data_IF_114199075862
#
_entry.id   IF_114199075862
#
_cell.length_a   1.000
_cell.length_b   1.000
_cell.length_c   1.000
_cell.angle_alpha   90.00
_cell.angle_beta   90.00
_cell.angle_gamma   90.00
#
_symmetry.space_group_name_H-M   'P 1'
#
loop_
_entity.id
_entity.type
_entity.pdbx_description
1 polymer ?
#
# COMPACT_ATOMS: atom_id res chain seq x y z
N UNK A 1 -25.88 2.11 -5.72
CA UNK A 1 -25.07 0.95 -6.42
C UNK A 1 -24.28 1.80 -7.33
N UNK A 2 -23.08 1.56 -7.45
CA UNK A 2 -22.51 2.18 -8.39
C UNK A 2 -22.37 1.18 -9.92
N UNK A 3 -23.12 -0.36 -10.03
CA UNK A 3 -23.17 -0.94 -10.45
C UNK A 3 -24.83 -0.87 -11.48
N UNK A 4 -24.95 0.47 -10.94
CA UNK A 4 -26.41 0.29 -11.65
C UNK A 4 -26.23 1.49 -12.68
N UNK A 5 -24.78 2.00 -12.78
CA UNK A 5 -24.38 3.07 -13.86
C UNK A 5 -22.85 2.70 -13.90
N UNK A 6 -22.85 1.97 -14.50
CA UNK A 6 -21.48 1.34 -14.41
C UNK A 6 -20.09 2.53 -15.44
N UNK A 7 -20.89 2.96 -16.56
CA UNK A 7 -20.46 3.88 -17.01
C UNK A 7 -20.07 5.26 -16.60
N UNK A 8 -20.75 5.65 -15.48
CA UNK A 8 -20.07 6.50 -13.99
C UNK A 8 -18.92 6.31 -13.63
N UNK A 9 -19.30 4.90 -13.03
CA UNK A 9 -17.73 5.10 -12.26
C UNK A 9 -16.27 4.86 -12.73
N UNK A 10 -16.56 4.02 -14.34
CA UNK A 10 -15.67 3.17 -14.76
C UNK A 10 -15.20 4.86 -15.47
N UNK A 11 -15.99 6.22 -15.99
CA UNK A 11 -15.30 7.65 -15.87
C UNK A 11 -14.57 8.12 -15.01
N UNK A 12 -14.97 8.14 -13.90
CA UNK A 12 -14.37 8.30 -12.78
C UNK A 12 -12.93 7.70 -12.39
N UNK A 13 -13.05 6.72 -12.81
CA UNK A 13 -11.67 6.08 -12.28
C UNK A 13 -10.52 6.37 -13.65
N UNK A 14 -11.12 6.55 -15.24
CA UNK A 14 -10.13 7.09 -15.60
C UNK A 14 -9.73 8.46 -15.95
N UNK A 15 -10.86 9.11 -15.12
CA UNK A 15 -10.75 10.66 -14.96
C UNK A 15 -9.62 10.93 -13.84
N UNK A 16 -9.47 10.30 -12.65
CA UNK A 16 -8.90 10.50 -11.81
C UNK A 16 -7.34 9.57 -12.02
N UNK A 17 -6.89 9.55 -13.30
CA UNK A 17 -5.80 8.97 -13.62
C UNK A 17 -5.04 10.39 -13.63
N UNK A 18 -5.76 11.49 -14.08
CA UNK A 18 -5.34 12.83 -14.14
C UNK A 18 -5.00 13.47 -13.15
N UNK A 19 -3.66 14.13 -12.77
CA UNK A 19 -3.95 14.92 -11.63
C UNK A 19 -4.89 16.11 -10.74
N UNK A 20 -4.86 16.70 -12.06
CA UNK A 20 -5.91 17.83 -12.20
C UNK A 20 -7.20 17.83 -11.61
N UNK A 21 -8.20 16.87 -12.70
CA UNK A 21 -9.34 15.88 -12.47
C UNK A 21 -9.38 15.43 -10.56
N UNK A 22 -8.55 15.15 -10.28
CA UNK A 22 -7.71 13.91 -8.91
C UNK A 22 -8.38 15.18 -8.08
N UNK A 23 -7.28 16.39 -8.23
CA UNK A 23 -7.53 17.55 -7.09
C UNK A 23 -8.82 18.08 -7.03
N UNK A 24 -9.51 18.31 -8.19
CA UNK A 24 -10.65 18.78 -8.48
C UNK A 24 -11.49 17.98 -7.89
N UNK A 25 -11.65 16.80 -7.76
CA UNK A 25 -12.62 15.35 -7.35
C UNK A 25 -12.46 16.04 -5.75
N UNK A 26 -11.33 15.65 -5.15
CA UNK A 26 -10.89 16.54 -3.77
C UNK A 26 -11.37 17.75 -3.02
N UNK A 27 -11.67 18.76 -3.69
CA UNK A 27 -12.36 20.09 -3.29
C UNK A 27 -13.56 19.81 -2.59
N UNK A 28 -13.64 20.80 -1.54
CA UNK A 28 -14.55 20.66 -0.39
C UNK A 28 -14.90 19.74 0.48
N UNK A 29 -15.93 19.36 0.38
CA UNK A 29 -16.15 17.69 1.33
C UNK A 29 -16.44 16.84 0.50
N UNK A 30 -15.70 16.45 -1.18
CA UNK A 30 -16.53 15.59 -1.79
C UNK A 30 -15.50 14.41 -1.67
N UNK A 31 -14.56 14.65 -1.65
CA UNK A 31 -12.81 13.59 -1.11
C UNK A 31 -13.85 12.73 0.45
N UNK A 32 -14.39 13.64 1.19
CA UNK A 32 -15.13 12.27 2.63
C UNK A 32 -16.18 12.02 2.38
N UNK A 33 -16.99 12.54 1.48
CA UNK A 33 -18.56 12.26 0.84
C UNK A 33 -17.80 10.54 0.62
N UNK A 34 -16.85 10.66 -0.76
CA UNK A 34 -16.64 9.73 -1.52
C UNK A 34 -16.16 8.63 -0.90
N UNK A 35 -14.98 8.67 0.16
CA UNK A 35 -14.43 7.74 1.01
C UNK A 35 -15.46 6.76 2.01
N UNK A 36 -16.07 7.64 2.41
CA UNK A 36 -17.37 7.39 3.23
C UNK A 36 -18.19 6.22 2.47
N UNK A 37 -18.63 6.71 1.59
CA UNK A 37 -19.83 5.69 0.76
C UNK A 37 -18.51 4.74 0.29
N UNK A 38 -17.41 4.65 -0.36
CA UNK A 38 -16.67 3.33 -0.52
C UNK A 38 -16.79 2.72 0.84
N UNK A 39 -16.56 3.17 2.31
CA UNK A 39 -15.96 1.70 3.42
C UNK A 39 -17.74 1.62 3.52
N UNK A 40 -18.63 2.45 3.32
CA UNK A 40 -19.99 2.00 3.69
C UNK A 40 -20.41 0.76 2.56
N UNK A 41 -20.27 0.67 1.07
CA UNK A 41 -20.55 -0.11 0.25
C UNK A 41 -19.63 -0.89 0.06
N UNK A 42 -18.48 -0.79 0.57
CA UNK A 42 -17.37 -2.21 0.51
C UNK A 42 -17.25 -2.12 -1.10
N UNK A 43 -17.29 -0.87 -1.63
CA UNK A 43 -16.98 -1.19 -3.37
C UNK A 43 -15.70 -0.92 -4.19
N UNK A 44 -15.37 -2.14 -4.17
CA UNK A 44 -14.08 -1.98 -5.03
C UNK A 44 -13.81 -0.90 -6.20
N UNK A 45 -14.46 -0.29 -7.36
CA UNK A 45 -14.43 0.69 -8.02
C UNK A 45 -14.45 2.04 -7.32
N UNK A 46 -14.86 2.19 -6.32
CA UNK A 46 -14.88 3.35 -5.83
C UNK A 46 -13.52 3.32 -5.26
N UNK A 47 -13.03 2.45 -4.55
CA UNK A 47 -11.66 2.12 -3.68
C UNK A 47 -10.18 2.36 -4.83
N UNK A 48 -11.30 1.52 -6.08
CA UNK A 48 -10.21 1.84 -7.10
C UNK A 48 -9.49 3.59 -7.06
N UNK A 49 -10.71 3.84 -7.68
CA UNK A 49 -10.54 5.37 -7.65
C UNK A 49 -10.35 6.14 -6.39
N UNK A 50 -10.29 5.96 -4.81
CA UNK A 50 -9.50 5.86 -4.23
C UNK A 50 -8.19 5.81 -4.16
N UNK A 51 -7.39 4.98 -4.45
CA UNK A 51 -6.14 4.41 -5.47
C UNK A 51 -5.37 5.45 -6.32
N UNK A 52 -6.42 5.86 -7.27
CA UNK A 52 -5.64 7.12 -8.26
C UNK A 52 -5.74 8.15 -7.64
N UNK A 53 -6.31 8.53 -6.41
CA UNK A 53 -6.22 9.51 -6.00
C UNK A 53 -5.03 9.69 -4.61
N UNK A 54 -5.02 8.75 -3.68
CA UNK A 54 -3.69 8.43 -3.03
C UNK A 54 -2.15 7.83 -3.54
N UNK A 55 -2.50 8.08 -5.08
CA UNK A 55 -1.27 7.76 -6.06
C UNK A 55 -0.55 9.11 -6.64
N UNK A 56 -1.41 9.99 -6.48
CA UNK A 56 -1.44 11.21 -6.75
C UNK A 56 -0.33 12.26 -6.26
N UNK A 57 0.84 13.12 -6.62
CA UNK A 57 2.19 13.31 -6.02
C UNK A 57 1.70 14.92 -4.79
N UNK A 58 0.50 15.26 -5.13
CA UNK A 58 0.11 16.54 -4.12
C UNK A 58 0.17 15.71 -2.86
N UNK A 59 0.98 16.90 -2.07
CA UNK A 59 0.65 16.16 -0.64
C UNK A 59 -0.76 16.75 -0.43
N UNK A 60 -1.38 17.86 -1.05
CA UNK A 60 -2.71 18.15 -0.33
C UNK A 60 -3.93 16.82 -0.57
N UNK A 61 -3.56 16.06 -1.68
CA UNK A 61 -4.52 14.97 -1.56
C UNK A 61 -4.26 13.88 -0.67
N UNK A 62 -2.76 13.68 -0.53
CA UNK A 62 -2.44 12.50 -0.01
C UNK A 62 -3.42 12.95 1.62
N UNK A 63 -2.62 14.06 2.12
CA UNK A 63 -3.17 14.34 3.64
C UNK A 63 -4.56 14.09 4.03
N UNK A 64 -5.46 14.17 2.99
CA UNK A 64 -7.12 13.88 3.09
C UNK A 64 -7.50 12.08 3.53
N UNK A 65 -6.27 11.67 3.44
CA UNK A 65 -6.35 10.44 3.71
C UNK A 65 -5.76 9.75 5.12
N UNK A 66 -5.59 10.64 5.91
CA UNK A 66 -4.57 10.58 7.25
C UNK A 66 -6.03 9.64 8.23
N UNK A 67 -6.97 10.42 8.14
CA UNK A 67 -7.77 9.78 9.24
C UNK A 67 -8.29 8.46 8.89
N UNK A 68 -8.41 7.89 7.49
CA UNK A 68 -9.26 6.78 7.22
C UNK A 68 -7.86 5.59 7.07
N UNK A 69 -6.67 5.66 7.42
CA UNK A 69 -5.40 4.72 7.38
C UNK A 69 -5.83 3.45 8.46
N UNK A 70 -6.14 4.14 9.26
CA UNK A 70 -6.68 2.57 10.27
C UNK A 70 -7.77 2.20 9.84
N UNK A 71 -8.74 2.70 9.29
CA UNK A 71 -10.34 2.14 8.69
C UNK A 71 -9.42 1.35 7.53
N UNK A 72 -8.57 1.84 6.73
CA UNK A 72 -8.23 0.98 5.43
C UNK A 72 -7.96 -0.59 6.15
N UNK A 73 -6.85 -0.37 7.27
CA UNK A 73 -6.36 -1.42 7.90
C UNK A 73 -7.31 -2.31 8.52
N UNK A 74 -8.25 -1.79 9.17
CA UNK A 74 -9.67 -2.65 9.21
C UNK A 74 -10.47 -3.29 8.46
N UNK A 75 -10.37 -2.55 7.62
CA UNK A 75 -11.36 -3.31 6.10
C UNK A 75 -10.37 -4.79 5.69
N UNK A 76 -9.09 -4.55 5.23
CA UNK A 76 -8.30 -5.16 5.15
C UNK A 76 -8.21 -6.47 5.89
N UNK A 77 -8.50 -6.41 7.01
CA UNK A 77 -9.19 -7.59 7.97
C UNK A 77 -10.22 -8.12 8.34
N UNK A 78 -11.36 -8.07 6.96
CA UNK A 78 -12.57 -8.29 7.36
C UNK A 78 -12.71 -9.74 6.74
N UNK A 79 -13.23 -10.98 7.64
CA UNK A 79 -13.11 -12.08 7.26
C UNK A 79 -13.99 -12.31 5.55
N UNK A 80 -15.00 -10.94 5.25
CA UNK A 80 -15.32 -11.23 3.52
C UNK A 80 -14.95 -10.69 2.70
N UNK A 81 -13.85 -9.51 2.96
CA UNK A 81 -13.43 -9.14 1.77
C UNK A 81 -12.62 -9.79 0.57
N UNK A 82 -13.38 -9.33 -0.42
CA UNK A 82 -13.19 -9.77 -1.74
C UNK A 82 -11.65 -9.73 -2.38
N UNK A 83 -11.21 -10.08 -2.80
CA UNK A 83 -9.71 -10.15 -3.30
C UNK A 83 -9.82 -8.88 -4.07
N UNK A 84 -10.40 -8.69 -5.24
CA UNK A 84 -10.54 -6.87 -5.93
C UNK A 84 -10.48 -5.24 -4.58
N UNK A 85 -11.45 -5.85 -3.94
CA UNK A 85 -11.69 -4.60 -2.65
C UNK A 85 -10.41 -4.61 -2.27
N UNK A 86 -9.82 -6.04 -1.79
CA UNK A 86 -8.64 -5.82 -0.89
C UNK A 86 -6.77 -5.32 -1.98
N UNK A 87 -7.16 -5.69 -2.75
CA UNK A 87 -5.89 -4.91 -4.10
C UNK A 87 -6.03 -3.95 -3.75
N UNK A 88 -7.22 -3.16 -4.53
CA UNK A 88 -7.71 -1.23 -4.22
C UNK A 88 -7.21 -0.78 -2.83
N UNK A 89 -7.78 -1.34 -1.85
CA UNK A 89 -7.78 -1.10 -0.14
C UNK A 89 -6.35 -1.14 -0.10
N UNK A 90 -5.11 -1.99 -0.63
CA UNK A 90 -4.13 -2.17 0.08
C UNK A 90 -3.18 -1.08 -0.86
N UNK A 91 -3.56 -1.03 -2.35
CA UNK A 91 -2.67 0.00 -3.01
C UNK A 91 -3.10 1.56 -2.52
N UNK A 92 -4.33 1.87 -2.15
CA UNK A 92 -4.71 2.89 -1.87
C UNK A 92 -3.45 3.36 -0.59
N UNK A 93 -3.26 2.35 0.24
CA UNK A 93 -2.15 2.62 1.59
C UNK A 93 -0.66 2.70 0.71
N UNK A 94 -0.53 1.55 0.22
CA UNK A 94 0.99 1.32 -0.66
C UNK A 94 1.20 2.93 -1.13
N UNK A 95 0.44 3.56 -1.76
CA UNK A 95 0.68 5.01 -2.24
C UNK A 95 0.74 6.11 -1.05
N UNK A 96 0.74 5.74 0.44
CA UNK A 96 0.31 6.67 1.35
C UNK A 96 1.14 7.06 2.41
N UNK A 97 2.70 7.57 1.73
CA UNK A 97 3.47 7.84 3.08
C UNK A 97 3.25 9.89 3.16
N UNK A 98 2.96 9.26 5.00
CA UNK A 98 2.70 10.79 5.37
C UNK A 98 3.42 10.96 6.48
N UNK A 99 4.54 11.74 6.53
CA UNK A 99 5.04 11.78 7.86
C UNK A 99 4.75 12.11 9.06
N UNK A 100 3.65 13.25 9.30
CA UNK A 100 2.88 13.43 10.37
C UNK A 100 1.67 11.94 10.68
N UNK A 101 1.88 11.00 9.93
CA UNK A 101 0.70 10.10 10.46
C UNK A 101 1.93 8.80 11.14
N UNK A 102 0.89 8.75 12.05
CA UNK A 102 2.25 7.37 13.05
C UNK A 102 1.70 5.95 12.98
N UNK A 103 2.58 5.28 11.77
CA UNK A 103 2.81 4.39 11.19
C UNK A 103 3.12 3.08 12.21
N UNK A 104 4.19 3.89 13.74
CA UNK A 104 4.57 3.08 14.27
C UNK A 104 3.44 2.42 14.94
N UNK A 105 2.76 3.33 15.88
CA UNK A 105 1.24 3.06 16.55
C UNK A 105 0.26 2.03 15.52
N UNK A 106 0.15 2.23 14.51
CA UNK A 106 -0.69 1.43 13.01
C UNK A 106 -0.22 -0.01 13.28
N UNK A 107 1.50 -0.29 13.16
CA UNK A 107 1.97 -1.67 13.09
C UNK A 107 1.63 -2.15 14.27
N UNK A 108 2.05 -1.89 15.10
CA UNK A 108 1.85 -2.46 16.89
C UNK A 108 0.17 -2.57 16.77
N UNK A 109 -0.47 -1.56 16.98
CA UNK A 109 -2.17 -1.64 17.24
C UNK A 109 -2.60 -3.12 16.31
N UNK A 110 -2.17 -3.00 15.56
CA UNK A 110 -2.91 -4.21 14.40
C UNK A 110 -2.25 -5.23 13.76
N UNK A 111 -1.14 -5.64 14.80
CA UNK A 111 -0.13 -6.77 14.19
C UNK A 111 0.31 -6.45 12.88
N UNK A 112 0.34 -5.26 11.91
CA UNK A 112 0.46 -5.13 10.90
C UNK A 112 1.77 -5.96 10.12
N UNK A 113 2.43 -6.10 10.44
CA UNK A 113 3.58 -6.33 9.87
C UNK A 113 3.19 -8.02 9.99
N UNK A 114 3.14 -9.04 10.72
CA UNK A 114 2.85 -9.70 11.01
C UNK A 114 1.48 -10.19 9.67
N UNK A 115 0.62 -9.73 9.63
CA UNK A 115 -0.34 -9.52 8.61
C UNK A 115 0.05 -10.01 7.33
N UNK A 116 0.69 -8.28 6.89
CA UNK A 116 1.58 -8.70 5.52
C UNK A 116 2.18 -9.93 5.52
N UNK A 117 2.84 -10.25 6.49
CA UNK A 117 4.39 -11.35 6.38
C UNK A 117 3.38 -12.66 5.96
N UNK A 118 1.96 -12.86 6.07
CA UNK A 118 1.10 -13.99 5.50
C UNK A 118 0.76 -14.40 3.90
N UNK A 119 0.97 -12.58 3.51
CA UNK A 119 0.21 -12.57 2.42
C UNK A 119 1.93 -12.39 1.62
N UNK A 120 3.10 -12.03 2.14
CA UNK A 120 4.26 -12.06 1.24
C UNK A 120 5.05 -13.67 1.22
N UNK A 121 4.38 -14.30 1.24
CA UNK A 121 5.00 -16.09 1.12
C UNK A 121 4.73 -16.83 -0.11
N UNK A 122 5.68 -16.83 -0.59
CA UNK A 122 5.76 -17.75 -2.50
C UNK A 122 4.35 -18.51 -2.63
N UNK A 123 3.61 -18.13 -3.21
CA UNK A 123 2.07 -18.75 -4.01
C UNK A 123 0.94 -18.47 -3.03
N UNK A 124 1.24 -17.53 -1.74
CA UNK A 124 -0.03 -17.25 -1.05
C UNK A 124 -1.26 -16.41 -1.64
N UNK A 125 -0.95 -15.72 -2.34
CA UNK A 125 -1.58 -14.74 -3.19
C UNK A 125 -1.36 -14.73 -4.47
N UNK A 126 -2.32 -14.01 -5.63
CA UNK A 126 -1.78 -13.45 -6.54
C UNK A 126 -1.16 -12.30 -6.70
N UNK A 127 -0.63 -12.45 -7.55
CA UNK A 127 0.73 -11.08 -7.95
C UNK A 127 0.63 -9.44 -7.66
N UNK A 128 -0.60 -9.52 -8.23
CA UNK A 128 -1.25 -8.25 -8.14
C UNK A 128 -1.52 -7.86 -6.65
N UNK A 129 -1.65 -8.50 -5.30
CA UNK A 129 -1.47 -8.34 -4.21
C UNK A 129 -0.64 -8.38 -3.77
N UNK A 130 0.39 -9.30 -3.71
CA UNK A 130 1.77 -9.17 -3.28
C UNK A 130 2.71 -8.26 -3.81
N UNK A 131 2.66 -7.44 -5.00
CA UNK A 131 3.07 -6.59 -5.31
C UNK A 131 2.75 -5.31 -4.51
N UNK A 132 1.38 -5.09 -4.15
CA UNK A 132 0.86 -3.82 -3.28
C UNK A 132 0.97 -4.23 -1.77
N UNK A 133 1.74 -6.00 -1.39
CA UNK A 133 2.06 -5.75 -0.20
C UNK A 133 3.81 -5.80 -0.10
N UNK A 134 4.54 -5.65 -0.59
CA UNK A 134 5.98 -5.20 -1.00
C UNK A 134 6.13 -3.56 -0.94
N UNK A 135 5.03 -2.80 -2.10
CA UNK A 135 5.33 -1.43 -1.98
C UNK A 135 4.78 -1.44 -0.43
N UNK A 136 3.59 -1.42 0.02
CA UNK A 136 3.22 -1.05 1.51
C UNK A 136 4.03 -1.17 2.97
N UNK A 137 4.93 -2.72 2.20
CA UNK A 137 5.96 -2.72 3.34
C UNK A 137 7.01 -1.53 2.88
N UNK A 138 7.54 -0.99 2.08
CA UNK A 138 8.15 -0.13 2.01
C UNK A 138 7.79 1.41 2.44
N UNK A 139 6.66 1.35 2.31
CA UNK A 139 6.16 2.31 3.15
C UNK A 139 6.15 2.83 4.51
N UNK A 140 5.88 1.38 5.14
CA UNK A 140 5.64 0.96 6.56
C UNK A 140 7.32 1.47 6.88
N UNK A 141 8.54 1.32 6.52
CA UNK A 141 9.45 1.58 6.92
C UNK A 141 9.94 2.92 7.15
N UNK A 142 10.10 3.04 8.25
CA UNK A 142 10.60 4.28 8.86
C UNK A 142 11.68 4.17 10.35
N UNK A 143 11.63 5.47 10.87
CA UNK A 143 12.43 4.67 12.22
C UNK A 143 12.43 4.66 13.27
N UNK A 144 10.71 4.57 13.30
CA UNK A 144 10.03 3.60 14.52
C UNK A 144 9.88 2.24 14.48
N UNK A 145 9.62 1.90 12.88
CA UNK A 145 8.89 0.47 12.63
C UNK A 145 10.62 -0.25 12.14
N UNK A 146 11.30 0.28 11.94
CA UNK A 146 12.55 -0.45 11.38
C UNK A 146 13.26 -2.11 11.70
N UNK A 147 12.86 -1.69 13.15
CA UNK A 147 13.69 -2.98 14.25
C UNK A 147 12.35 -3.82 13.81
N UNK A 148 11.00 -3.34 13.90
CA UNK A 148 9.96 -4.44 14.00
C UNK A 148 10.12 -4.90 12.59
N UNK A 149 10.13 -4.75 11.31
CA UNK A 149 10.52 -4.76 9.37
C UNK A 149 11.35 -6.14 9.79
N UNK A 150 12.64 -5.91 10.59
CA UNK A 150 13.43 -7.25 10.63
C UNK A 150 12.85 -8.54 11.97
N UNK A 151 12.82 -7.91 12.99
CA UNK A 151 11.66 -9.00 13.94
C UNK A 151 10.64 -9.96 12.72
N UNK A 152 9.94 -9.44 11.92
CA UNK A 152 8.48 -10.00 10.79
C UNK A 152 9.46 -10.80 9.83
N UNK A 153 10.20 -10.63 9.50
CA UNK A 153 11.44 -11.62 8.69
C UNK A 153 10.92 -10.59 7.41
N UNK A 154 10.16 -10.06 6.95
CA UNK A 154 9.44 -9.63 5.89
C UNK A 154 11.21 -8.75 5.22
N UNK A 155 12.11 -8.46 6.16
CA UNK A 155 13.45 -7.89 4.95
C UNK A 155 14.09 -8.80 4.15
N UNK A 156 13.78 -10.18 4.72
CA UNK A 156 14.70 -11.54 4.07
C UNK A 156 13.53 -11.62 3.05
N UNK A 157 12.25 -11.66 3.39
CA UNK A 157 11.28 -12.07 2.40
C UNK A 157 11.14 -11.26 1.34
N UNK A 158 11.45 -9.87 1.57
CA UNK A 158 11.56 -8.97 0.25
C UNK A 158 12.78 -9.82 -0.55
N UNK A 159 14.13 -10.13 -0.07
CA UNK A 159 15.61 -10.28 -0.49
C UNK A 159 14.80 -11.48 -1.59
N UNK A 160 14.47 -12.54 -0.90
CA UNK A 160 14.12 -14.00 -1.49
C UNK A 160 12.65 -13.42 -2.90
N UNK A 161 11.59 -13.13 -2.53
CA UNK A 161 10.96 -12.08 -4.43
C UNK A 161 12.14 -11.41 -5.10
N UNK A 162 12.88 -10.73 -4.83
CA UNK A 162 13.97 -10.54 -5.57
C UNK A 162 14.21 -11.80 -6.37
N UNK A 163 14.64 -12.25 -6.29
CA UNK A 163 15.77 -13.68 -6.85
C UNK A 163 14.00 -14.30 -7.39
N UNK A 164 13.05 -14.49 -6.83
CA UNK A 164 12.08 -15.17 -7.27
C UNK A 164 11.11 -14.42 -8.61
N UNK A 165 11.07 -13.20 -8.63
CA UNK A 165 10.61 -12.53 -9.29
C UNK A 165 11.31 -11.57 -10.39
N UNK A 166 12.85 -11.85 -10.82
CA UNK A 166 13.44 -11.25 -11.05
C UNK A 166 13.46 -11.05 -12.73
N UNK A 167 12.67 -11.54 -13.47
CA UNK A 167 12.07 -11.85 -14.53
C UNK A 167 10.95 -10.95 -14.98
N UNK A 168 10.31 -10.23 -14.32
CA UNK A 168 9.81 -9.33 -13.70
C UNK A 168 9.83 -8.14 -13.03
N UNK A 169 9.69 -7.00 -14.41
CA UNK A 169 10.22 -5.35 -14.26
C UNK A 169 9.62 -4.72 -12.75
N UNK A 170 8.23 -4.95 -12.70
CA UNK A 170 7.63 -4.32 -12.27
C UNK A 170 7.96 -4.85 -10.68
N UNK A 171 8.05 -6.08 -10.48
CA UNK A 171 8.44 -6.49 -9.06
C UNK A 171 9.94 -6.24 -9.00
N UNK A 172 11.12 -6.39 -9.83
CA UNK A 172 12.53 -6.04 -9.62
C UNK A 172 11.86 -4.13 -9.17
N UNK A 173 11.30 -3.31 -9.82
CA UNK A 173 10.91 -1.86 -9.60
C UNK A 173 10.65 -1.50 -7.76
N UNK A 174 9.78 -2.53 -7.71
CA UNK A 174 9.21 -2.21 -6.11
C UNK A 174 9.88 -2.90 -5.25
N UNK A 175 10.40 -3.95 -5.69
CA UNK A 175 11.32 -4.36 -4.22
C UNK A 175 12.37 -3.43 -4.06
N UNK A 176 13.38 -2.52 -5.12
CA UNK A 176 14.53 -2.11 -5.60
C UNK A 176 13.73 -0.89 -4.37
N UNK A 177 12.99 -0.44 -4.40
CA UNK A 177 12.14 0.76 -3.87
C UNK A 177 12.17 0.38 -2.60
N UNK A 178 11.52 -0.76 -2.26
CA UNK A 178 11.14 -0.84 -0.59
C UNK A 178 13.31 -1.28 0.23
N UNK A 179 14.05 -1.64 -0.86
CA UNK A 179 15.19 -1.57 -0.52
C UNK A 179 16.44 -0.29 0.07
N UNK A 180 15.46 0.49 -1.28
CA UNK A 180 15.96 2.12 -0.92
C UNK A 180 15.18 2.58 0.48
N UNK A 181 14.11 2.34 0.88
CA UNK A 181 13.37 2.84 2.16
C UNK A 181 14.64 1.87 3.24
N UNK A 182 14.73 0.41 2.95
CA UNK A 182 15.37 -0.39 4.08
C UNK A 182 16.75 0.15 4.33
N UNK A 183 17.85 1.13 2.93
CA UNK A 183 19.12 1.48 3.48
C UNK A 183 18.83 2.80 4.06
N UNK A 184 17.95 3.25 4.30
CA UNK A 184 17.68 4.55 5.25
C UNK A 184 18.13 4.43 6.42
N UNK A 185 17.21 3.53 7.31
CA UNK A 185 17.63 2.80 8.50
C UNK A 185 18.41 2.12 8.79
N UNK A 186 19.00 1.98 10.13
CA UNK A 186 20.37 1.52 10.41
C UNK A 186 20.26 0.08 10.59
N UNK A 187 18.92 -0.66 11.21
CA UNK A 187 18.66 -1.84 11.31
C UNK A 187 18.18 -2.53 10.14
N UNK A 188 17.50 -1.72 9.45
CA UNK A 188 16.76 -2.74 8.13
C UNK A 188 17.89 -2.69 7.45
N UNK A 189 19.37 -1.76 7.27
CA UNK A 189 20.42 -1.69 6.24
C UNK A 189 21.13 -2.53 6.92
N UNK A 190 21.44 -2.87 8.18
CA UNK A 190 22.54 -3.98 8.57
C UNK A 190 21.78 -5.62 8.45
N UNK A 191 20.47 -5.21 8.17
CA UNK A 191 19.93 -6.90 8.22
C UNK A 191 19.83 -7.21 6.77
N UNK A 192 19.58 -5.92 5.45
CA UNK A 192 19.92 -6.31 3.94
C UNK A 192 21.05 -6.56 3.79
N UNK A 193 21.90 -5.75 4.23
CA UNK A 193 23.46 -5.88 3.87
C UNK A 193 24.22 -6.89 4.30
N UNK A 194 23.74 -7.29 5.79
CA UNK A 194 24.98 -8.55 6.56
C UNK A 194 24.35 -9.89 6.63
N UNK A 195 23.07 -9.88 6.45
CA UNK A 195 21.80 -11.10 6.48
C UNK A 195 22.05 -11.61 5.02
N UNK A 196 21.85 -11.05 3.89
CA UNK A 196 21.48 -11.46 2.90
C UNK A 196 22.22 -10.92 1.79
N UNK A 197 22.14 -11.61 0.62
CA UNK A 197 23.23 -11.36 -0.66
C UNK A 197 22.52 -10.11 -1.50
N UNK A 198 21.69 -9.30 -0.81
CA UNK A 198 21.30 -8.07 -2.20
C UNK A 198 22.55 -7.71 -3.50
N UNK A 199 23.63 -7.39 -2.76
CA UNK A 199 24.33 -6.56 -3.46
C UNK A 199 24.92 -7.09 -4.53
N UNK A 200 24.30 -8.67 -5.30
CA UNK A 200 24.38 -8.82 -6.52
C UNK A 200 23.47 -8.95 -7.26
N UNK A 201 22.42 -7.49 -6.71
CA UNK A 201 20.95 -6.90 -6.63
C UNK A 201 21.58 -5.72 -7.33
N UNK A 202 21.63 -4.62 -6.31
CA UNK A 202 22.25 -3.31 -6.24
C UNK A 202 23.32 -3.24 -7.67
#
# INVERSE_FOLDING_TARGET
>A
DLRNTPELIALAVNLTQNGRNAEALCEGDRFDRLIRRAFQTRDELAFKVMRNLAQQEAMSVKRRFGPYIEQMVQLLKLPEITAELFVEVLGCLANLYLPEFDFFNLVRKHDLLRFLATYAQPGAVDDDILLEVVMFVGVLCNEGTAHMLCDSGLVNTLFQLMGEKKEDDEFVLQIAFAFNKFMMYEETRSALLGQTQVVFYL
#
